data_IF_535511059371
#
_entry.id   IF_535511059371
#
_cell.length_a   1.000
_cell.length_b   1.000
_cell.length_c   1.000
_cell.angle_alpha   90.00
_cell.angle_beta   90.00
_cell.angle_gamma   90.00
#
_symmetry.space_group_name_H-M   'P 1'
#
loop_
_entity.id
_entity.type
_entity.pdbx_description
1 polymer ?
#
# COMPACT_ATOMS: atom_id res chain seq x y z
N UNK A 1 -53.55 9.13 10.71
CA UNK A 1 -52.98 8.66 9.37
C UNK A 1 -51.55 9.64 9.41
N UNK A 2 -51.88 10.66 9.88
CA UNK A 2 -50.60 12.03 9.57
C UNK A 2 -49.13 11.42 10.70
N UNK A 3 -49.84 10.88 11.64
CA UNK A 3 -48.81 10.34 12.86
C UNK A 3 -47.80 9.49 12.33
N UNK A 4 -48.51 8.29 11.84
CA UNK A 4 -47.86 7.62 11.30
C UNK A 4 -46.55 7.77 9.70
N UNK A 5 -47.20 8.31 9.40
CA UNK A 5 -46.43 8.88 7.60
C UNK A 5 -45.21 10.00 8.68
N UNK A 6 -45.51 10.78 9.37
CA UNK A 6 -44.82 11.40 10.01
C UNK A 6 -43.61 9.99 10.39
N UNK A 7 -43.77 9.25 11.33
CA UNK A 7 -43.07 8.07 11.79
C UNK A 7 -41.86 7.44 10.57
N UNK A 8 -42.71 7.48 9.36
CA UNK A 8 -42.03 6.60 8.58
C UNK A 8 -41.18 7.48 8.07
N UNK A 9 -41.05 8.73 7.51
CA UNK A 9 -40.68 10.10 7.29
C UNK A 9 -39.35 9.85 8.07
N UNK A 10 -39.53 10.11 9.43
CA UNK A 10 -38.41 10.54 10.25
C UNK A 10 -37.21 9.08 10.11
N UNK A 11 -37.90 8.26 10.33
CA UNK A 11 -36.92 6.67 9.97
C UNK A 11 -36.34 6.56 9.05
N UNK A 12 -36.85 6.81 7.82
CA UNK A 12 -36.30 7.32 6.69
C UNK A 12 -35.38 8.04 6.59
N UNK A 13 -35.02 9.31 7.05
CA UNK A 13 -34.49 10.13 7.26
C UNK A 13 -33.10 10.00 8.29
N UNK A 14 -33.42 9.34 9.40
CA UNK A 14 -32.39 8.68 10.29
C UNK A 14 -31.89 7.39 9.71
N UNK A 15 -32.18 6.67 9.17
CA UNK A 15 -31.59 5.44 8.04
C UNK A 15 -30.53 6.60 7.34
N UNK A 16 -30.97 7.03 6.20
CA UNK A 16 -30.34 7.95 5.08
C UNK A 16 -29.12 8.35 6.08
N UNK A 17 -29.18 9.11 7.40
CA UNK A 17 -28.05 9.61 7.64
C UNK A 17 -27.00 8.84 8.40
N UNK A 18 -27.54 7.51 8.76
CA UNK A 18 -27.07 6.10 9.31
C UNK A 18 -25.93 5.90 8.56
N UNK A 19 -26.60 5.83 6.97
CA UNK A 19 -25.54 5.39 6.03
C UNK A 19 -25.15 6.00 5.41
N UNK A 20 -24.98 7.30 5.06
CA UNK A 20 -24.42 8.78 5.13
C UNK A 20 -23.30 8.57 5.70
N UNK A 21 -23.07 8.51 6.96
CA UNK A 21 -22.19 8.72 8.23
C UNK A 21 -21.61 7.49 8.00
N UNK A 22 -21.78 6.13 7.69
CA UNK A 22 -21.25 5.22 7.52
C UNK A 22 -20.32 4.94 6.25
N UNK A 23 -21.09 5.32 5.19
CA UNK A 23 -20.46 5.81 4.22
C UNK A 23 -18.91 6.94 4.09
N UNK A 24 -19.13 7.95 4.75
CA UNK A 24 -18.13 9.13 5.36
C UNK A 24 -16.85 8.40 6.05
N UNK A 25 -16.97 7.35 6.93
CA UNK A 25 -16.09 7.09 7.68
C UNK A 25 -15.54 5.81 7.13
N UNK A 26 -16.11 4.96 5.98
CA UNK A 26 -15.51 4.25 5.18
C UNK A 26 -14.54 4.68 3.80
N UNK A 27 -15.25 5.82 3.72
CA UNK A 27 -14.39 6.69 2.35
C UNK A 27 -12.82 7.44 3.18
N UNK A 28 -13.54 7.87 4.65
CA UNK A 28 -11.99 8.27 5.30
C UNK A 28 -10.95 7.45 5.16
N UNK A 29 -11.82 6.47 5.94
CA UNK A 29 -10.64 4.76 5.97
C UNK A 29 -9.64 4.45 4.77
N UNK A 30 -10.63 4.51 3.38
CA UNK A 30 -9.74 4.20 1.99
C UNK A 30 -9.03 5.58 2.03
N UNK A 31 -8.91 6.16 2.20
CA UNK A 31 -8.26 7.70 1.71
C UNK A 31 -7.03 7.70 2.42
N UNK A 32 -7.41 7.42 3.48
CA UNK A 32 -6.05 8.12 4.83
C UNK A 32 -5.15 6.35 4.42
N UNK A 33 -6.00 5.02 3.96
CA UNK A 33 -5.28 3.99 3.39
C UNK A 33 -4.07 3.88 2.38
N UNK A 34 -4.82 4.42 1.73
CA UNK A 34 -4.53 4.29 0.28
C UNK A 34 -3.19 5.85 0.13
N UNK A 35 -3.18 6.84 0.85
CA UNK A 35 -1.96 7.87 1.32
C UNK A 35 -1.05 6.94 2.08
N UNK A 36 -1.36 6.59 3.23
CA UNK A 36 -0.13 5.55 3.76
C UNK A 36 0.81 4.88 2.74
N UNK A 37 -0.18 3.65 2.30
CA UNK A 37 0.79 3.02 0.99
C UNK A 37 1.02 3.67 -0.04
N UNK A 38 0.93 4.68 -0.17
CA UNK A 38 1.88 5.52 -1.39
C UNK A 38 2.71 6.26 -0.67
N UNK A 39 2.76 6.62 0.72
CA UNK A 39 3.95 7.46 1.15
C UNK A 39 5.12 6.37 1.45
N UNK A 40 4.58 5.10 1.83
CA UNK A 40 5.56 3.89 2.20
C UNK A 40 6.39 3.33 0.72
N UNK A 41 5.51 3.26 -0.61
CA UNK A 41 5.81 3.15 -1.49
C UNK A 41 7.01 4.25 -2.34
N UNK A 42 6.86 5.36 -1.86
CA UNK A 42 7.76 6.32 -1.93
C UNK A 42 9.07 6.05 -1.70
N UNK A 43 9.07 5.71 -0.08
CA UNK A 43 10.28 5.11 0.56
C UNK A 43 11.00 3.81 -0.13
N UNK A 44 10.49 2.98 -0.05
CA UNK A 44 10.96 1.84 -1.22
C UNK A 44 11.44 2.74 -2.50
N UNK A 45 10.89 3.54 -3.09
CA UNK A 45 10.95 3.86 -4.55
C UNK A 45 12.68 4.58 -4.54
N UNK A 46 12.94 5.43 -3.19
CA UNK A 46 14.58 5.86 -2.87
C UNK A 46 14.74 4.26 -2.70
N UNK A 47 14.91 4.10 -1.77
CA UNK A 47 15.75 2.49 -1.51
C UNK A 47 16.28 2.16 -2.85
N UNK A 48 15.00 2.28 -3.69
CA UNK A 48 15.30 0.97 -4.81
C UNK A 48 16.49 2.06 -6.17
N UNK A 49 16.23 3.29 -5.80
CA UNK A 49 17.41 3.99 -6.58
C UNK A 49 18.60 4.00 -6.37
N UNK A 50 18.74 4.22 -4.93
CA UNK A 50 20.13 3.94 -3.91
C UNK A 50 20.61 2.67 -4.55
N UNK A 51 19.74 1.61 -4.61
CA UNK A 51 20.26 -0.13 -4.67
C UNK A 51 20.36 0.01 -6.05
N UNK A 52 19.77 0.52 -7.18
CA UNK A 52 19.73 0.74 -8.65
C UNK A 52 21.05 1.31 -9.15
N UNK A 53 21.81 2.04 -8.72
CA UNK A 53 23.18 2.65 -8.98
C UNK A 53 24.09 1.47 -8.66
N UNK A 54 24.05 0.47 -7.98
CA UNK A 54 24.70 -0.10 -7.50
C UNK A 54 24.66 -1.54 -8.56
N UNK A 55 23.35 -1.70 -9.00
CA UNK A 55 23.15 -2.64 -10.21
C UNK A 55 23.62 -2.40 -11.33
N UNK A 56 24.25 -0.98 -12.05
CA UNK A 56 24.20 -0.32 -12.72
C UNK A 56 26.15 -0.54 -12.80
N UNK A 57 26.58 -0.61 -11.81
CA UNK A 57 28.13 -1.22 -11.97
C UNK A 57 28.56 -2.33 -12.25
N UNK A 58 27.39 -3.29 -11.91
CA UNK A 58 27.51 -4.53 -12.01
C UNK A 58 27.23 -5.28 -13.92
N UNK A 59 26.31 -4.07 -14.86
CA UNK A 59 26.17 -4.46 -15.89
C UNK A 59 27.14 -4.45 -16.80
N UNK A 60 28.45 -3.84 -16.76
CA UNK A 60 29.72 -3.47 -17.60
C UNK A 60 30.32 -4.90 -17.47
N UNK A 61 30.00 -5.69 -16.02
CA UNK A 61 30.82 -6.98 -15.98
C UNK A 61 29.92 -8.26 -16.12
N UNK A 62 29.22 -8.15 -17.17
CA UNK A 62 27.93 -8.85 -17.56
C UNK A 62 27.00 -9.72 -16.87
N UNK A 63 26.58 -9.18 -15.18
CA UNK A 63 25.36 -9.63 -14.59
C UNK A 63 24.34 -8.69 -15.21
N UNK A 64 23.93 -9.37 -16.37
CA UNK A 64 22.69 -8.24 -16.21
C UNK A 64 21.33 -8.58 -15.44
N UNK A 65 20.81 -10.04 -15.02
CA UNK A 65 20.10 -10.38 -14.26
C UNK A 65 19.64 -10.17 -13.13
N UNK A 66 21.01 -9.20 -11.96
CA UNK A 66 19.99 -8.28 -11.31
C UNK A 66 19.41 -7.17 -11.36
N UNK A 67 20.00 -6.52 -12.85
CA UNK A 67 19.43 -5.24 -13.56
C UNK A 67 18.13 -5.49 -13.67
N UNK A 68 18.01 -6.44 -14.81
CA UNK A 68 16.57 -7.03 -15.44
C UNK A 68 15.80 -6.91 -14.20
N UNK A 69 15.85 -7.78 -12.77
CA UNK A 69 14.93 -8.12 -11.96
C UNK A 69 14.60 -6.97 -11.38
N UNK A 70 15.93 -5.95 -10.92
CA UNK A 70 15.15 -4.53 -10.38
C UNK A 70 14.47 -3.42 -11.21
N UNK A 71 15.17 -3.53 -12.66
CA UNK A 71 13.99 -2.82 -13.45
C UNK A 71 12.29 -3.42 -13.32
N UNK A 72 12.58 -4.91 -13.55
CA UNK A 72 10.93 -5.28 -13.23
C UNK A 72 10.45 -4.99 -11.80
N UNK A 73 11.22 -4.41 -10.47
CA UNK A 73 10.13 -4.23 -9.51
C UNK A 73 9.57 -2.76 -9.05
N UNK A 74 11.56 -1.99 -9.88
CA UNK A 74 11.04 -0.59 -9.65
C UNK A 74 9.41 -0.12 -11.31
N UNK A 75 9.21 -1.18 -12.04
CA UNK A 75 8.40 -0.58 -12.64
C UNK A 75 7.13 -1.23 -12.41
N UNK A 76 7.28 -2.49 -11.34
CA UNK A 76 6.07 -3.10 -10.56
C UNK A 76 5.10 -1.41 -9.83
N UNK A 77 5.80 -1.33 -8.96
CA UNK A 77 5.80 -0.46 -7.49
C UNK A 77 5.35 0.98 -8.59
N UNK A 78 5.59 1.26 -9.49
CA UNK A 78 5.47 2.42 -10.11
C UNK A 78 4.10 2.28 -10.69
N UNK A 79 3.41 1.14 -11.73
CA UNK A 79 2.69 0.71 -12.33
C UNK A 79 1.37 0.71 -10.77
N UNK A 80 1.61 0.17 -10.15
CA UNK A 80 1.11 -0.49 -9.01
C UNK A 80 0.08 1.02 -7.92
N UNK A 81 0.93 2.12 -7.91
CA UNK A 81 1.28 3.18 -7.59
C UNK A 81 0.08 3.89 -8.41
N UNK A 82 0.54 4.24 -9.45
CA UNK A 82 -0.12 4.74 -10.67
C UNK A 82 -1.82 4.12 -10.78
N UNK A 83 -1.84 3.19 -10.80
CA UNK A 83 -3.20 2.06 -10.81
C UNK A 83 -4.08 2.64 -9.75
N UNK A 84 -3.42 2.41 -8.46
CA UNK A 84 -4.05 2.81 -6.91
C UNK A 84 -4.67 4.19 -6.97
N UNK A 85 -3.94 5.45 -7.68
CA UNK A 85 -3.87 6.50 -7.70
C UNK A 85 -5.26 6.89 -8.95
N UNK A 86 -5.23 6.47 -9.83
CA UNK A 86 -6.05 6.70 -10.59
C UNK A 86 -7.36 6.33 -10.56
N UNK A 87 -7.65 4.92 -9.52
CA UNK A 87 -9.02 4.33 -9.51
C UNK A 87 -9.50 5.30 -8.06
N UNK A 88 -8.27 6.03 -6.98
CA UNK A 88 -8.94 6.48 -6.20
C UNK A 88 -9.49 8.19 -6.49
N UNK A 89 -9.23 8.72 -7.51
CA UNK A 89 -9.08 9.91 -8.81
C UNK A 89 -10.55 9.78 -8.41
N UNK A 90 -10.66 8.48 -9.78
CA UNK A 90 -11.79 8.46 -10.23
C UNK A 90 -12.99 8.08 -9.05
N UNK A 91 -13.15 7.32 -8.02
CA UNK A 91 -13.94 6.88 -7.36
C UNK A 91 -14.13 8.66 -6.33
N UNK A 92 -13.09 8.99 -5.96
CA UNK A 92 -13.52 11.17 -5.75
C UNK A 92 -14.11 11.61 -6.67
N UNK A 93 -14.42 11.34 -7.59
CA UNK A 93 -14.97 12.21 -8.86
C UNK A 93 -16.01 11.48 -9.15
N UNK A 94 -16.50 10.05 -8.85
CA UNK A 94 -17.96 9.72 -8.71
C UNK A 94 -18.71 9.87 -7.60
N UNK A 95 -18.25 10.24 -6.43
CA UNK A 95 -18.71 9.83 -5.35
C UNK A 95 -19.65 10.75 -5.09
N UNK A 96 -20.06 12.35 -5.39
CA UNK A 96 -21.13 12.94 -5.49
C UNK A 96 -21.89 12.82 -6.01
N UNK A 97 -21.84 12.11 -7.45
CA UNK A 97 -23.19 11.45 -8.21
C UNK A 97 -23.63 9.84 -7.59
N UNK A 98 -22.96 9.19 -7.38
CA UNK A 98 -23.27 7.96 -6.90
C UNK A 98 -22.48 7.55 -5.78
N UNK A 99 -22.52 7.72 -4.63
CA UNK A 99 -21.74 7.18 -2.93
C UNK A 99 -21.56 5.95 -3.22
N UNK A 100 -22.28 4.84 -3.32
CA UNK A 100 -21.54 3.72 -3.54
C UNK A 100 -21.43 3.31 -4.58
N UNK A 101 -21.13 3.67 -5.85
CA UNK A 101 -20.58 3.28 -7.12
C UNK A 101 -18.88 4.22 -6.46
N UNK A 102 -18.52 5.53 -6.16
CA UNK A 102 -17.89 6.03 -5.84
C UNK A 102 -16.70 5.36 -4.65
N UNK A 103 -17.71 5.12 -3.45
CA UNK A 103 -16.86 4.05 -2.05
C UNK A 103 -16.38 1.70 -3.00
N UNK A 104 -17.29 1.96 -3.90
CA UNK A 104 -16.96 0.95 -4.56
C UNK A 104 -15.56 0.64 -5.35
N UNK A 105 -14.90 2.08 -6.29
CA UNK A 105 -14.13 2.50 -6.83
C UNK A 105 -12.92 2.46 -6.01
N UNK A 106 -12.87 2.85 -4.71
CA UNK A 106 -12.26 2.64 -3.68
C UNK A 106 -11.80 1.92 -2.75
N UNK A 107 -12.84 0.70 -2.86
CA UNK A 107 -12.32 -0.56 -1.81
C UNK A 107 -12.00 -1.00 -2.87
N UNK A 108 -12.00 -0.94 -4.26
CA UNK A 108 -10.89 -1.68 -5.54
C UNK A 108 -9.97 -1.34 -5.80
N UNK A 109 -9.32 0.25 -5.13
CA UNK A 109 -8.19 0.62 -5.12
C UNK A 109 -7.49 0.18 -4.23
N UNK A 110 -7.94 -0.37 -3.06
CA UNK A 110 -7.33 -1.03 -2.10
C UNK A 110 -6.52 -2.53 -2.36
N UNK A 111 -7.23 -3.32 -3.32
CA UNK A 111 -7.00 -4.15 -3.82
C UNK A 111 -6.36 -4.67 -5.42
N UNK A 112 -5.62 -3.37 -5.33
CA UNK A 112 -4.64 -3.19 -6.88
C UNK A 112 -3.24 -4.21 -6.21
N UNK A 113 -2.54 -3.69 -5.54
CA UNK A 113 -1.67 -4.09 -4.88
C UNK A 113 -1.43 -5.68 -4.84
N UNK A 114 -2.99 -6.35 -4.12
CA UNK A 114 -2.62 -7.60 -4.67
C UNK A 114 -2.97 -8.50 -5.71
N UNK A 115 -3.57 -7.92 -6.62
CA UNK A 115 -4.09 -7.96 -7.90
C UNK A 115 -2.55 -7.82 -8.42
N UNK A 116 -1.71 -7.12 -8.42
CA UNK A 116 -0.56 -6.67 -9.04
C UNK A 116 0.27 -8.01 -8.74
N UNK A 117 0.71 -8.41 -7.43
CA UNK A 117 1.16 -9.84 -7.06
C UNK A 117 1.06 -10.83 -7.66
N UNK A 118 -0.33 -10.70 -7.71
CA UNK A 118 -0.99 -11.84 -8.80
C UNK A 118 -0.31 -12.64 -10.43
N UNK A 119 -0.35 -11.12 -10.93
CA UNK A 119 0.69 -10.94 -12.00
C UNK A 119 2.09 -11.27 -11.87
N UNK A 120 2.70 -11.34 -10.82
CA UNK A 120 4.32 -11.68 -10.55
C UNK A 120 5.13 -10.39 -10.55
N UNK A 121 4.20 -8.91 -10.89
CA UNK A 121 4.44 -7.98 -10.32
C UNK A 121 4.76 -7.24 -8.64
N UNK A 122 5.64 -7.93 -8.00
CA UNK A 122 5.96 -7.88 -6.94
C UNK A 122 6.46 -6.75 -6.41
N UNK A 123 5.51 -6.21 -5.85
CA UNK A 123 5.85 -4.76 -5.15
C UNK A 123 5.94 -4.51 -3.95
N UNK A 124 5.93 -5.41 -3.12
CA UNK A 124 6.49 -5.49 -1.47
C UNK A 124 7.95 -6.10 -1.58
N UNK A 125 8.47 -5.47 -1.07
CA UNK A 125 9.96 -5.56 -0.45
C UNK A 125 9.42 -6.29 0.99
N UNK A 126 9.47 -7.87 0.97
CA UNK A 126 9.79 -8.80 1.80
C UNK A 126 10.68 -8.15 2.82
N UNK A 127 11.02 -7.06 3.41
CA UNK A 127 12.20 -6.99 4.40
C UNK A 127 11.80 -8.83 5.40
N UNK A 128 12.35 -9.26 5.33
CA UNK A 128 12.34 -10.75 6.50
C UNK A 128 12.65 -10.10 7.67
N UNK A 129 11.62 -9.27 8.19
CA UNK A 129 11.78 -9.10 9.78
C UNK A 129 12.62 -9.66 10.59
N UNK A 130 12.59 -11.33 10.28
CA UNK A 130 13.28 -12.09 11.09
C UNK A 130 14.53 -12.42 10.70
N UNK A 131 15.29 -12.29 9.73
CA UNK A 131 16.54 -12.05 8.91
C UNK A 131 17.47 -11.14 9.82
N UNK A 132 16.66 -9.85 9.95
CA UNK A 132 17.05 -8.49 10.90
C UNK A 132 17.25 -8.87 12.01
N UNK A 133 16.56 -9.40 12.93
CA UNK A 133 16.21 -10.00 14.08
C UNK A 133 17.38 -11.67 14.57
N UNK A 134 17.30 -12.04 13.68
CA UNK A 134 18.84 -13.21 13.80
C UNK A 134 20.12 -12.57 13.35
N UNK A 135 20.20 -11.64 12.21
CA UNK A 135 21.43 -10.91 12.28
C UNK A 135 21.85 -9.87 13.34
N UNK A 136 21.05 -9.30 13.82
CA UNK A 136 21.27 -8.48 14.77
C UNK A 136 21.69 -9.62 16.67
N UNK A 137 21.11 -10.42 16.69
CA UNK A 137 21.15 -11.35 17.56
C UNK A 137 22.31 -12.03 17.28
N UNK A 138 22.80 -12.40 16.06
CA UNK A 138 24.08 -13.15 16.34
C UNK A 138 24.97 -12.02 15.82
N UNK A 139 25.10 -10.68 15.54
CA UNK A 139 26.27 -9.71 16.18
C UNK A 139 26.24 -9.75 17.16
N UNK A 140 25.11 -9.04 18.12
CA UNK A 140 25.23 -9.11 19.66
C UNK A 140 25.86 -9.90 20.22
N UNK A 141 25.66 -11.60 19.80
CA UNK A 141 26.42 -12.94 20.46
C UNK A 141 27.95 -12.24 20.09
N UNK A 142 28.17 -12.22 18.94
CA UNK A 142 29.94 -12.43 18.29
C UNK A 142 30.95 -11.20 19.15
N UNK A 143 29.89 -10.32 19.71
CA UNK A 143 30.16 -8.85 20.49
C UNK A 143 30.71 -9.44 21.66
N UNK A 144 30.31 -10.09 22.55
CA UNK A 144 29.67 -10.76 23.77
C UNK A 144 30.64 -11.59 23.85
N UNK A 145 31.13 -12.83 22.71
CA UNK A 145 32.42 -13.78 22.86
C UNK A 145 33.66 -12.91 22.83
N UNK A 146 33.82 -11.98 21.63
CA UNK A 146 34.98 -11.51 21.61
C UNK A 146 35.20 -10.38 22.77
N UNK A 147 34.28 -9.57 23.72
CA UNK A 147 34.79 -9.21 24.88
C UNK A 147 35.26 -10.20 25.82
N UNK A 148 34.76 -11.39 25.99
CA UNK A 148 35.18 -12.39 26.86
C UNK A 148 36.30 -13.41 26.48
N UNK A 149 37.11 -13.07 25.54
CA UNK A 149 38.13 -13.75 24.99
C UNK A 149 39.45 -12.75 25.52
N UNK A 150 38.95 -11.24 25.09
CA UNK A 150 39.77 -10.61 25.75
C UNK A 150 40.00 -9.87 27.11
N UNK A 151 39.29 -10.64 27.70
CA UNK A 151 39.97 -10.93 29.68
C UNK A 151 40.43 -12.19 29.85
#
# INVERSE_FOLDING_TARGET
>A
TSVLQGSFAVSNNIQINLFNILAMIAFAYCVIKIFFANIKRGGILLIQMAVGALYMFSVPRGYTDGFNQWMKQVAAICLTAFMQTTLLFLGLLTFPGNMLLGLGIMLAANEVPRIAQQFGLDSSVRVNMMSVVHATTTAVNLSRTVARAAK
#
